data_IF_781314077286
#
_entry.id   IF_781314077286
#
_cell.length_a   1.000
_cell.length_b   1.000
_cell.length_c   1.000
_cell.angle_alpha   90.00
_cell.angle_beta   90.00
_cell.angle_gamma   90.00
#
_symmetry.space_group_name_H-M   'P 1'
#
loop_
_entity.id
_entity.type
_entity.pdbx_description
1 polymer ?
#
# COMPACT_ATOMS: atom_id res chain seq x y z
N UNK A 1 19.60 -11.26 -1.66
CA UNK A 1 19.33 -10.18 -1.42
C UNK A 1 18.96 -9.49 -2.23
N UNK A 2 17.62 -9.05 -2.98
CA UNK A 2 17.31 -8.05 -3.66
C UNK A 2 16.77 -7.01 -3.00
N UNK A 3 17.99 -6.25 -2.66
CA UNK A 3 17.88 -5.13 -1.60
C UNK A 3 17.30 -4.13 -2.62
N UNK A 4 15.95 -3.50 -2.61
CA UNK A 4 15.62 -2.38 -3.25
C UNK A 4 16.52 -1.38 -2.53
N UNK A 5 17.54 -0.47 -3.29
CA UNK A 5 17.85 0.49 -2.92
C UNK A 5 16.74 2.10 -2.65
N UNK A 6 16.18 2.10 -1.84
CA UNK A 6 15.47 3.23 -1.56
C UNK A 6 16.03 4.38 -0.77
N UNK A 7 17.18 3.98 -0.28
CA UNK A 7 18.09 4.94 0.55
C UNK A 7 19.10 5.58 0.09
N UNK A 8 19.51 6.52 0.33
CA UNK A 8 20.81 7.18 -0.25
C UNK A 8 21.73 7.28 0.68
N UNK A 9 23.04 6.77 0.56
CA UNK A 9 23.69 6.59 2.44
C UNK A 9 24.47 7.87 1.99
N UNK A 10 24.51 8.69 3.28
CA UNK A 10 25.68 10.15 2.82
C UNK A 10 26.10 9.84 4.01
N UNK A 11 27.44 10.16 4.33
CA UNK A 11 28.04 10.47 5.02
C UNK A 11 27.72 10.59 6.50
N UNK A 12 26.51 11.81 6.93
CA UNK A 12 26.17 12.01 8.37
C UNK A 12 24.44 10.94 7.85
N UNK A 13 24.34 10.79 7.31
CA UNK A 13 22.66 10.76 7.37
C UNK A 13 22.23 10.22 6.02
N UNK A 14 21.08 9.28 6.18
CA UNK A 14 20.26 8.11 5.19
C UNK A 14 18.95 9.16 4.69
N UNK A 15 19.55 9.41 3.27
CA UNK A 15 18.39 9.93 2.53
C UNK A 15 17.73 9.00 1.73
N UNK A 16 15.99 9.27 2.24
CA UNK A 16 14.92 8.78 1.07
C UNK A 16 14.32 9.61 0.07
N UNK A 17 14.79 9.10 -1.48
CA UNK A 17 14.27 9.96 -2.01
C UNK A 17 12.70 10.06 -2.15
N UNK A 18 12.08 9.27 -1.39
CA UNK A 18 10.38 9.23 -1.94
C UNK A 18 9.74 10.06 -0.32
N UNK A 19 10.25 10.00 0.26
CA UNK A 19 9.99 11.08 1.50
C UNK A 19 10.19 12.71 1.25
N UNK A 20 11.09 12.84 0.25
CA UNK A 20 11.00 14.10 -0.37
C UNK A 20 10.14 14.38 -1.72
N UNK A 21 10.03 13.22 -1.98
CA UNK A 21 8.85 13.26 -3.37
C UNK A 21 7.13 13.40 -2.82
N UNK A 22 6.94 12.79 -1.49
CA UNK A 22 6.00 13.36 -1.39
C UNK A 22 5.31 14.89 -0.52
N UNK A 23 6.76 15.51 0.10
CA UNK A 23 6.84 17.00 0.15
C UNK A 23 6.66 17.92 -1.24
N UNK A 24 7.22 17.55 -2.47
CA UNK A 24 7.39 18.19 -3.67
C UNK A 24 5.80 17.92 -4.38
N UNK A 25 5.10 16.38 -4.18
CA UNK A 25 3.69 16.73 -4.54
C UNK A 25 2.80 17.43 -3.49
N UNK A 26 2.70 17.57 -2.69
CA UNK A 26 2.02 18.49 -1.98
C UNK A 26 1.94 20.03 -2.45
N UNK A 27 3.16 20.25 -2.52
CA UNK A 27 3.72 21.73 -2.75
C UNK A 27 3.62 22.10 -4.42
N UNK A 28 3.54 21.24 -5.13
CA UNK A 28 3.27 21.08 -6.83
C UNK A 28 1.30 21.37 -6.70
N UNK A 29 1.27 20.54 -5.95
CA UNK A 29 -0.35 20.03 -5.82
C UNK A 29 -1.05 21.13 -5.32
N UNK A 30 -0.63 21.44 -4.20
CA UNK A 30 -1.00 22.98 -3.89
C UNK A 30 -1.02 24.34 -4.80
N UNK A 31 0.32 24.50 -5.23
CA UNK A 31 0.10 25.54 -6.51
C UNK A 31 -0.95 25.55 -7.64
N UNK A 32 -0.75 24.07 -8.04
CA UNK A 32 -1.85 23.19 -8.99
C UNK A 32 -2.78 23.43 -8.14
N UNK A 33 -3.45 23.54 -7.76
CA UNK A 33 -5.21 23.16 -7.51
C UNK A 33 -5.13 24.84 -6.72
N UNK A 34 -4.19 25.88 -6.90
CA UNK A 34 -4.46 27.26 -5.89
C UNK A 34 -5.18 28.57 -6.96
N UNK A 35 -5.91 27.60 -8.65
CA UNK A 35 -6.45 27.94 -9.20
C UNK A 35 -7.87 28.45 -9.21
N UNK A 36 -8.49 29.73 -9.94
CA UNK A 36 -9.88 29.57 -9.68
C UNK A 36 -10.90 28.62 -9.50
N UNK A 37 -11.84 28.23 -8.80
CA UNK A 37 -12.92 27.45 -8.73
C UNK A 37 -13.58 26.88 -9.92
N UNK A 38 -13.87 28.10 -10.84
CA UNK A 38 -13.98 28.05 -12.46
C UNK A 38 -13.72 26.63 -13.11
N UNK A 39 -12.16 27.42 -13.39
CA UNK A 39 -11.07 26.89 -14.06
C UNK A 39 -10.72 24.72 -13.49
N UNK A 40 -11.29 24.74 -12.29
CA UNK A 40 -11.26 23.47 -11.54
C UNK A 40 -12.32 22.42 -12.05
N UNK A 41 -13.44 23.10 -12.41
CA UNK A 41 -14.52 22.42 -12.76
C UNK A 41 -14.22 21.84 -14.49
N UNK A 42 -13.19 22.37 -15.01
CA UNK A 42 -12.70 21.68 -16.31
C UNK A 42 -12.65 20.48 -16.45
N UNK A 43 -13.05 19.71 -16.81
CA UNK A 43 -12.40 17.98 -17.14
C UNK A 43 -11.22 18.10 -17.50
N UNK A 44 -10.49 19.09 -18.34
CA UNK A 44 -9.17 19.01 -18.65
C UNK A 44 -8.34 19.05 -17.64
N UNK A 45 -8.87 20.00 -16.70
CA UNK A 45 -7.93 20.92 -15.36
C UNK A 45 -7.94 19.23 -14.13
N UNK A 46 -9.28 18.95 -14.40
CA UNK A 46 -9.12 17.47 -13.48
C UNK A 46 -7.81 16.34 -13.91
N UNK A 47 -8.11 15.56 -15.02
CA UNK A 47 -7.25 15.61 -15.91
C UNK A 47 -5.46 15.36 -15.34
N UNK A 48 -5.42 16.84 -15.50
CA UNK A 48 -3.73 17.39 -15.29
C UNK A 48 -3.57 16.81 -13.90
N UNK A 49 -4.39 17.84 -13.57
CA UNK A 49 -4.26 17.07 -11.39
C UNK A 49 -4.49 15.73 -11.24
N UNK A 50 -4.58 14.81 -11.94
CA UNK A 50 -4.77 13.46 -11.65
C UNK A 50 -3.47 12.90 -12.19
N UNK A 51 -2.88 13.44 -13.46
CA UNK A 51 -1.48 12.89 -13.93
C UNK A 51 -0.46 13.90 -13.09
N UNK A 52 -0.64 14.90 -12.72
CA UNK A 52 0.56 15.37 -11.52
C UNK A 52 0.82 14.59 -10.12
N UNK A 53 -0.96 13.64 -9.63
CA UNK A 53 -0.62 12.72 -8.90
C UNK A 53 -0.12 11.53 -8.95
N UNK A 54 -0.56 10.98 -10.18
CA UNK A 54 -0.18 9.72 -10.59
C UNK A 54 1.71 9.60 -11.32
N UNK A 55 2.24 11.04 -11.66
CA UNK A 55 3.44 10.66 -12.34
C UNK A 55 4.42 9.64 -10.62
N UNK A 56 4.59 11.02 -9.83
CA UNK A 56 5.03 10.35 -8.53
C UNK A 56 4.67 9.18 -7.67
N UNK A 57 3.17 9.04 -8.07
CA UNK A 57 2.63 7.68 -7.38
C UNK A 57 3.47 6.38 -8.13
N UNK A 58 3.69 6.30 -9.54
CA UNK A 58 4.33 5.46 -10.25
C UNK A 58 5.73 5.03 -10.66
N UNK A 59 6.43 6.52 -10.00
CA UNK A 59 7.42 6.52 -10.03
C UNK A 59 8.25 5.71 -8.40
N UNK A 60 7.18 6.09 -6.92
CA UNK A 60 7.81 5.67 -6.16
C UNK A 60 7.39 3.94 -6.13
N UNK A 61 6.21 3.86 -7.11
CA UNK A 61 5.57 1.95 -6.88
C UNK A 61 6.53 1.45 -7.57
N UNK A 62 7.48 1.87 -8.43
CA UNK A 62 8.26 1.54 -9.19
C UNK A 62 9.66 1.17 -8.04
N UNK A 63 9.96 1.83 -7.08
CA UNK A 63 10.86 1.37 -6.42
C UNK A 63 10.23 0.51 -4.80
N UNK A 64 9.35 -0.54 -5.69
CA UNK A 64 8.89 -1.43 -4.45
C UNK A 64 8.14 -0.51 -3.16
N UNK A 65 8.08 0.44 -3.02
CA UNK A 65 7.63 0.67 -2.09
C UNK A 65 6.01 1.34 -1.99
N UNK A 66 5.35 0.48 -1.75
CA UNK A 66 3.56 0.27 -1.85
C UNK A 66 3.34 1.16 -0.68
N UNK A 67 3.65 1.10 0.45
CA UNK A 67 3.23 1.85 1.78
C UNK A 67 3.77 3.63 1.31
N UNK A 68 4.82 3.98 0.47
CA UNK A 68 4.92 5.52 0.28
C UNK A 68 3.84 6.04 -0.76
N UNK A 69 4.13 5.09 -1.88
CA UNK A 69 3.51 5.36 -2.92
C UNK A 69 1.73 5.41 -2.81
N UNK A 70 1.29 4.36 -1.88
CA UNK A 70 -0.50 4.49 -1.29
C UNK A 70 -0.67 5.90 -0.57
N UNK A 71 0.33 6.78 0.07
CA UNK A 71 0.05 7.56 0.61
C UNK A 71 -0.42 8.70 -0.35
N UNK A 72 0.18 8.59 -1.22
CA UNK A 72 0.06 9.95 -2.45
C UNK A 72 -1.28 10.09 -2.36
N UNK A 73 -1.83 8.63 -2.94
CA UNK A 73 -3.71 8.84 -3.14
C UNK A 73 -4.70 9.82 -2.81
N UNK A 74 -4.90 9.12 -1.29
CA UNK A 74 -5.72 9.89 -0.44
C UNK A 74 -5.30 10.75 -0.07
N UNK A 75 -4.14 11.86 0.06
CA UNK A 75 -3.57 12.94 0.11
C UNK A 75 -4.01 13.85 -1.12
N UNK A 76 -3.86 13.34 -2.40
CA UNK A 76 -4.35 14.25 -3.86
C UNK A 76 -5.54 14.21 -3.84
N UNK A 77 -6.09 13.33 -3.50
CA UNK A 77 -7.52 13.16 -3.48
C UNK A 77 -8.52 14.50 -2.01
N UNK A 78 -7.48 14.49 -1.21
CA UNK A 78 -8.07 15.48 0.02
C UNK A 78 -7.91 16.60 -0.76
N UNK A 79 -6.62 17.07 -0.83
CA UNK A 79 -6.15 17.96 -1.65
C UNK A 79 -7.45 18.72 -2.74
N UNK A 80 -7.70 17.57 -3.48
CA UNK A 80 -8.64 18.13 -4.40
C UNK A 80 -9.72 18.50 -4.27
N UNK A 81 -10.48 17.94 -3.04
CA UNK A 81 -12.07 18.09 -2.33
C UNK A 81 -12.15 19.42 -1.89
N UNK A 82 -10.63 19.75 -0.83
CA UNK A 82 -10.24 20.85 -0.37
C UNK A 82 -10.57 22.03 -1.21
N UNK A 83 -9.73 21.86 -2.36
CA UNK A 83 -9.41 22.94 -3.41
C UNK A 83 -11.20 23.39 -4.34
N UNK A 84 -12.08 22.57 -3.94
CA UNK A 84 -13.26 22.31 -4.41
C UNK A 84 -13.23 21.96 -6.02
N UNK A 85 -12.57 21.29 -5.88
CA UNK A 85 -12.62 20.36 -7.54
C UNK A 85 -14.56 19.42 -7.67
N UNK A 86 -15.30 19.43 -8.52
CA UNK A 86 -16.81 18.76 -8.26
C UNK A 86 -16.85 17.26 -8.04
N UNK A 87 -17.47 17.38 -6.99
CA UNK A 87 -17.75 16.24 -5.93
C UNK A 87 -17.51 15.02 -7.55
N UNK A 88 -19.00 15.39 -8.19
CA UNK A 88 -19.08 14.49 -9.53
C UNK A 88 -17.85 13.59 -10.08
N UNK A 89 -16.61 14.44 -10.26
CA UNK A 89 -15.45 13.90 -10.72
C UNK A 89 -14.90 12.53 -9.51
N UNK A 90 -14.75 13.17 -8.73
CA UNK A 90 -14.64 12.35 -7.42
C UNK A 90 -15.09 11.14 -7.09
N UNK A 91 -16.47 11.41 -6.79
CA UNK A 91 -17.41 9.83 -7.11
C UNK A 91 -17.01 8.88 -8.09
N UNK A 92 -17.40 9.64 -9.31
CA UNK A 92 -16.65 8.65 -10.74
C UNK A 92 -15.44 8.24 -10.50
N UNK A 93 -14.44 9.03 -10.19
CA UNK A 93 -13.08 8.52 -9.90
C UNK A 93 -13.08 7.21 -8.87
N UNK A 94 -13.55 7.81 -7.60
CA UNK A 94 -13.88 6.48 -5.84
C UNK A 94 -14.48 5.31 -6.85
N UNK A 95 -15.82 5.56 -7.73
CA UNK A 95 -16.15 4.13 -8.09
C UNK A 95 -15.49 3.17 -8.96
N UNK A 96 -15.01 3.83 -10.04
CA UNK A 96 -13.82 2.82 -11.03
C UNK A 96 -12.86 2.72 -9.90
N UNK A 97 -12.37 3.36 -9.33
CA UNK A 97 -11.43 3.03 -8.37
C UNK A 97 -11.69 1.92 -7.67
N UNK A 98 -12.75 1.93 -6.50
CA UNK A 98 -13.45 0.79 -5.59
C UNK A 98 -13.64 0.11 -6.45
N UNK A 99 -14.50 -0.27 -8.04
CA UNK A 99 -14.32 -1.63 -8.56
C UNK A 99 -13.62 -1.88 -9.47
N UNK A 100 -12.80 -1.50 -9.53
CA UNK A 100 -11.14 -2.52 -10.13
C UNK A 100 -11.13 -2.62 -8.73
N UNK A 101 -10.32 -1.97 -7.89
CA UNK A 101 -10.04 -2.99 -6.47
C UNK A 101 -11.23 -4.26 -6.05
N UNK A 102 -12.25 -4.11 -6.08
CA UNK A 102 -13.02 -5.11 -6.13
C UNK A 102 -13.08 -6.25 -6.91
N UNK A 103 -12.96 -5.84 -7.96
CA UNK A 103 -12.46 -7.23 -8.98
C UNK A 103 -11.13 -7.51 -8.78
N UNK A 104 -10.27 -7.07 -8.63
CA UNK A 104 -8.95 -7.15 -8.35
C UNK A 104 -8.63 -8.24 -6.83
N UNK A 105 -9.29 -7.52 -5.62
CA UNK A 105 -9.61 -8.45 -4.80
C UNK A 105 -9.99 -10.08 -4.61
N UNK A 106 -11.29 -10.04 -5.55
CA UNK A 106 -11.60 -11.15 -5.76
C UNK A 106 -10.84 -11.86 -7.01
N UNK A 107 -10.13 -11.86 -7.97
CA UNK A 107 -9.48 -12.52 -8.46
C UNK A 107 -8.89 -12.99 -7.72
N UNK A 108 -7.74 -12.29 -6.57
CA UNK A 108 -6.85 -13.05 -6.21
C UNK A 108 -7.70 -14.15 -5.15
N UNK A 109 -8.68 -13.39 -4.45
CA UNK A 109 -9.55 -14.79 -3.73
C UNK A 109 -10.31 -16.04 -4.26
N UNK A 110 -10.26 -15.65 -5.64
CA UNK A 110 -11.30 -17.07 -6.33
C UNK A 110 -11.08 -17.29 -7.83
N UNK A 111 -9.74 -16.53 -8.37
CA UNK A 111 -9.75 -17.13 -9.16
C UNK A 111 -8.42 -17.73 -9.78
N UNK A 112 -8.45 -19.31 -10.19
CA UNK A 112 -8.40 -20.26 -10.52
C UNK A 112 -6.44 -19.83 -11.16
N UNK A 113 -5.30 -20.26 -10.84
CA UNK A 113 -3.72 -19.94 -10.86
C UNK A 113 -3.46 -19.66 -12.35
N UNK A 114 -4.18 -20.14 -12.98
CA UNK A 114 -3.71 -19.96 -14.94
C UNK A 114 -4.89 -18.55 -14.87
N UNK A 115 -5.60 -17.72 -14.04
CA UNK A 115 -5.90 -16.75 -14.39
C UNK A 115 -5.86 -15.51 -14.12
N UNK A 116 -4.99 -15.78 -12.72
CA UNK A 116 -4.21 -14.95 -11.70
C UNK A 116 -4.04 -13.36 -12.33
N UNK A 117 -3.90 -12.02 -12.07
CA UNK A 117 -3.19 -11.05 -12.76
C UNK A 117 -2.08 -11.13 -12.22
N UNK A 118 -0.66 -11.25 -12.78
CA UNK A 118 0.86 -11.58 -12.52
C UNK A 118 1.57 -10.74 -11.62
N UNK A 119 1.25 -10.81 -10.12
CA UNK A 119 1.99 -10.42 -8.84
C UNK A 119 3.04 -11.10 -8.20
N UNK A 120 3.64 -10.17 -8.01
CA UNK A 120 4.45 -10.69 -7.02
C UNK A 120 4.61 -11.86 -5.53
N UNK A 121 5.01 -12.72 -5.72
CA UNK A 121 4.46 -13.79 -4.86
C UNK A 121 3.95 -13.49 -3.25
N UNK A 122 4.99 -12.68 -2.92
CA UNK A 122 5.00 -11.93 -1.21
C UNK A 122 4.00 -11.19 -1.45
N UNK A 123 3.74 -10.11 -2.34
CA UNK A 123 2.70 -9.33 -2.16
C UNK A 123 1.25 -9.87 -2.19
N UNK A 124 0.84 -10.72 -2.52
CA UNK A 124 0.04 -11.89 -3.09
C UNK A 124 -0.13 -12.63 -1.78
N UNK A 125 1.21 -13.23 -1.07
CA UNK A 125 0.55 -13.90 0.24
C UNK A 125 0.47 -12.98 1.71
N UNK A 126 0.86 -11.75 1.52
CA UNK A 126 0.33 -10.40 2.65
C UNK A 126 -1.15 -10.77 2.19
N UNK A 127 -1.62 -10.18 0.87
CA UNK A 127 -3.24 -10.47 1.04
C UNK A 127 -4.16 -11.74 1.40
N UNK A 128 -3.09 -12.69 1.12
CA UNK A 128 -4.36 -13.80 1.70
C UNK A 128 -4.13 -13.66 2.82
N UNK A 129 -3.02 -13.90 3.86
CA UNK A 129 -3.03 -13.86 5.15
C UNK A 129 -4.03 -12.69 5.59
N UNK A 130 -4.30 -11.29 5.25
CA UNK A 130 -5.13 -10.05 5.66
C UNK A 130 -6.74 -11.11 5.24
N UNK A 131 -6.45 -11.70 4.07
CA UNK A 131 -8.13 -12.44 4.04
C UNK A 131 -8.70 -13.59 5.04
N UNK A 132 -7.43 -14.24 5.43
CA UNK A 132 -7.72 -15.23 5.94
C UNK A 132 -7.43 -16.57 5.64
N UNK A 133 -7.11 -16.57 4.22
CA UNK A 133 -7.18 -17.71 3.23
C UNK A 133 -6.04 -18.87 3.34
N UNK A 134 -6.17 -19.79 3.03
CA UNK A 134 -5.28 -20.70 3.42
C UNK A 134 -4.40 -20.88 1.89
N UNK A 135 -2.67 -21.18 2.08
CA UNK A 135 -2.01 -20.64 0.83
C UNK A 135 -2.43 -22.47 -0.06
N UNK A 136 -2.87 -23.29 1.08
CA UNK A 136 -2.88 -25.02 -0.17
C UNK A 136 -3.86 -24.63 -0.69
N UNK A 137 -5.13 -23.67 -0.72
CA UNK A 137 -6.23 -23.59 -1.90
C UNK A 137 -5.57 -23.21 -2.55
N UNK A 138 -4.68 -22.31 -2.86
CA UNK A 138 -4.02 -22.48 -4.32
C UNK A 138 -2.75 -23.44 -4.72
N UNK A 139 -2.41 -24.71 -4.31
CA UNK A 139 -1.53 -25.20 -4.86
C UNK A 139 -2.31 -26.08 -6.28
N UNK A 140 -1.02 -26.57 -6.84
CA UNK A 140 -1.51 -27.37 -7.93
C UNK A 140 -2.25 -28.55 -7.42
N UNK A 141 -3.01 -28.75 -8.12
CA UNK A 141 -3.89 -30.17 -7.94
C UNK A 141 -3.35 -31.27 -7.87
N UNK A 142 -1.86 -31.43 -8.45
CA UNK A 142 -1.36 -32.67 -8.11
C UNK A 142 0.12 -32.76 -7.31
N UNK A 143 0.12 -31.21 -6.42
CA UNK A 143 0.43 -31.00 -5.26
C UNK A 143 0.69 -32.03 -4.36
N UNK A 144 2.36 -32.35 -3.96
CA UNK A 144 2.73 -33.61 -3.21
C UNK A 144 2.55 -33.09 -1.77
N UNK A 145 2.09 -34.24 -0.66
CA UNK A 145 2.03 -33.51 0.73
C UNK A 145 3.74 -32.54 1.30
N UNK A 146 4.73 -33.04 0.79
CA UNK A 146 5.84 -32.73 1.34
C UNK A 146 5.52 -30.92 0.42
N UNK A 147 5.23 -30.44 -0.27
CA UNK A 147 4.80 -29.15 -1.00
C UNK A 147 4.14 -28.71 -0.26
N UNK A 148 2.46 -29.56 0.36
CA UNK A 148 1.50 -28.66 0.93
C UNK A 148 2.22 -28.57 2.38
N UNK A 149 2.76 -29.32 3.00
CA UNK A 149 3.69 -29.11 4.43
C UNK A 149 4.44 -27.33 4.31
N UNK A 150 5.48 -27.56 2.75
CA UNK A 150 6.60 -26.14 2.62
C UNK A 150 5.43 -25.26 2.59
N UNK A 151 4.55 -24.55 1.91
CA UNK A 151 3.39 -23.88 1.91
C UNK A 151 2.76 -23.65 3.08
N UNK A 152 2.28 -24.54 3.61
CA UNK A 152 2.10 -23.99 5.28
C UNK A 152 2.82 -23.84 6.00
N UNK A 153 4.24 -24.13 6.27
CA UNK A 153 5.31 -23.59 6.88
C UNK A 153 5.26 -21.96 6.53
N UNK A 154 5.35 -21.87 5.21
CA UNK A 154 5.64 -20.37 4.61
C UNK A 154 4.56 -19.45 5.03
N UNK A 155 3.21 -20.00 5.13
CA UNK A 155 2.17 -19.35 5.46
C UNK A 155 2.27 -18.62 7.06
N UNK A 156 3.12 -19.68 7.88
CA UNK A 156 2.60 -19.89 9.45
C UNK A 156 3.87 -18.44 9.30
N UNK A 157 5.36 -18.46 9.29
CA UNK A 157 6.20 -17.36 8.80
C UNK A 157 6.02 -16.29 8.50
N UNK A 158 5.36 -15.92 7.15
CA UNK A 158 4.80 -14.66 6.78
C UNK A 158 3.68 -14.31 7.49
N UNK A 159 2.44 -15.02 8.07
CA UNK A 159 1.62 -14.45 9.27
C UNK A 159 2.34 -14.26 10.64
N UNK A 160 3.14 -15.01 11.32
CA UNK A 160 3.89 -14.65 12.00
C UNK A 160 3.38 -13.12 12.37
N UNK A 161 4.20 -12.36 11.49
CA UNK A 161 4.88 -10.62 11.59
C UNK A 161 3.97 -10.31 11.92
N UNK A 162 2.80 -10.23 10.98
CA UNK A 162 1.20 -9.54 10.93
C UNK A 162 0.01 -10.01 12.26
N UNK A 163 0.52 -11.05 12.66
CA UNK A 163 0.17 -11.14 14.13
C UNK A 163 0.89 -10.59 14.84
N UNK A 164 1.98 -10.32 15.06
CA UNK A 164 2.73 -9.76 16.27
C UNK A 164 2.51 -8.20 16.20
N UNK A 165 2.51 -7.47 14.68
CA UNK A 165 1.72 -6.56 14.51
C UNK A 165 0.59 -6.12 15.23
N UNK A 166 -0.74 -6.97 15.36
CA UNK A 166 -1.67 -7.01 15.76
C UNK A 166 -2.01 -6.68 16.95
N UNK A 167 -0.93 -7.89 17.71
CA UNK A 167 -0.93 -8.17 18.74
C UNK A 167 -0.07 -6.54 19.71
N UNK A 168 0.51 -6.03 18.56
CA UNK A 168 1.42 -4.88 19.58
C UNK A 168 0.21 -4.06 19.47
N UNK A 169 -0.50 -3.87 18.39
CA UNK A 169 -1.53 -2.46 18.16
C UNK A 169 -2.81 -2.47 19.43
N UNK A 170 -3.74 -3.85 19.11
CA UNK A 170 -4.20 -4.61 20.39
C UNK A 170 -4.30 -4.42 21.87
N UNK A 171 -3.10 -4.60 22.08
CA UNK A 171 -2.36 -4.69 23.31
C UNK A 171 -2.03 -3.08 24.15
N UNK A 172 -2.11 -2.67 23.39
CA UNK A 172 -1.97 -0.96 23.60
C UNK A 172 -3.20 -0.49 23.77
N UNK A 173 -4.39 -0.97 23.19
CA UNK A 173 -6.17 -0.28 23.30
C UNK A 173 -6.10 0.85 22.89
N UNK A 174 -6.79 1.83 23.37
CA UNK A 174 -7.33 3.19 23.20
C UNK A 174 -6.20 4.19 23.52
N UNK A 175 -5.48 3.91 24.75
CA UNK A 175 -4.39 5.18 25.54
C UNK A 175 -3.17 4.75 25.21
N UNK A 176 -2.47 3.64 24.75
CA UNK A 176 -1.62 2.87 24.32
C UNK A 176 -0.94 2.43 26.04
N UNK A 177 0.22 1.66 25.76
CA UNK A 177 1.03 1.08 26.93
C UNK A 177 2.26 2.16 27.67
N UNK A 178 2.44 3.61 27.12
CA UNK A 178 3.10 4.63 26.79
C UNK A 178 4.74 4.23 26.47
N UNK A 179 5.21 4.92 26.90
CA UNK A 179 6.68 5.38 25.57
C UNK A 179 7.65 3.99 26.32
N UNK A 180 7.95 3.14 24.90
CA UNK A 180 9.17 2.30 25.45
C UNK A 180 8.59 0.92 26.32
N UNK A 181 6.86 0.96 26.37
CA UNK A 181 6.40 -0.21 27.28
C UNK A 181 5.99 -1.24 26.32
N UNK A 182 5.70 -1.36 25.42
CA UNK A 182 5.21 -1.78 24.62
C UNK A 182 5.93 -3.53 24.54
N UNK A 183 4.78 -4.62 24.89
CA UNK A 183 5.33 -5.73 25.59
C UNK A 183 6.10 -6.35 24.59
N UNK A 184 5.59 -6.33 22.91
CA UNK A 184 5.83 -7.07 21.57
C UNK A 184 7.55 -6.48 21.29
N UNK A 185 7.55 -4.91 21.75
CA UNK A 185 9.04 -4.35 21.42
C UNK A 185 10.13 -4.61 22.68
N UNK A 186 9.26 -5.12 23.98
CA UNK A 186 10.38 -5.64 24.68
C UNK A 186 11.16 -6.56 24.68
N UNK A 187 9.95 -7.61 24.43
CA UNK A 187 10.53 -9.34 24.34
C UNK A 187 10.84 -9.27 22.74
N UNK A 188 11.28 -7.81 21.83
CA UNK A 188 11.91 -8.47 20.58
C UNK A 188 11.18 -9.36 19.62
N UNK A 189 9.68 -9.33 19.55
CA UNK A 189 9.09 -10.07 18.49
C UNK A 189 8.94 -9.30 17.04
N UNK A 190 9.16 -7.90 17.41
CA UNK A 190 8.91 -7.40 15.99
C UNK A 190 10.62 -7.10 15.65
N UNK A 191 10.60 -7.07 14.14
CA UNK A 191 11.77 -7.08 13.42
C UNK A 191 12.18 -5.41 13.78
N UNK A 192 13.60 -5.65 14.27
CA UNK A 192 13.92 -4.02 14.28
C UNK A 192 14.70 -3.89 13.36
N UNK A 193 13.91 -2.02 12.51
CA UNK A 193 14.72 -1.82 11.42
C UNK A 193 15.93 -1.85 11.74
#
# INVERSE_FOLDING_TARGET
GWGARRWIDLPFFQFQPSEFAKLAFILAAANFLSRPVDELRQTKIFWQGMGLMMLPFVLILKEPDLGSALVLLPTGLVMMVVAGVPRSYLLKLGGIVGLLGSLFVADILFAPAHWQVPMESYQRNRLLIYFGRDYTDFAPPNATKAELQRLRQRQLDDAYNVRQALISVGSGGLTGKGWRQGTQNALGYLPRA
#
